data_IF_363518769751
#
_entry.id   IF_363518769751
#
_cell.length_a   1.000
_cell.length_b   1.000
_cell.length_c   1.000
_cell.angle_alpha   90.00
_cell.angle_beta   90.00
_cell.angle_gamma   90.00
#
_symmetry.space_group_name_H-M   'P 1'
#
loop_
_entity.id
_entity.type
_entity.pdbx_description
1 polymer ?
#
# COMPACT_ATOMS: atom_id res chain seq x y z
N UNK A 1 44.40 29.23 8.70
CA UNK A 1 44.03 27.71 8.84
C UNK A 1 42.71 27.55 8.59
N UNK A 2 42.15 27.43 7.85
CA UNK A 2 40.66 27.43 7.25
C UNK A 2 40.43 25.42 7.73
N UNK A 3 39.80 25.48 8.63
CA UNK A 3 39.53 23.91 8.72
C UNK A 3 37.97 23.73 7.70
N UNK A 4 37.84 23.20 6.63
CA UNK A 4 36.95 22.27 6.04
C UNK A 4 36.28 21.31 6.92
N UNK A 5 35.31 21.32 7.42
CA UNK A 5 34.56 20.79 8.24
C UNK A 5 34.03 19.42 6.93
N UNK A 6 34.02 18.51 6.84
CA UNK A 6 33.69 17.70 5.81
C UNK A 6 32.26 17.33 6.43
N UNK A 7 31.33 17.22 6.53
CA UNK A 7 30.08 17.18 6.54
C UNK A 7 29.64 15.51 5.61
N UNK A 8 30.34 14.55 6.59
CA UNK A 8 30.21 12.61 6.00
C UNK A 8 28.74 12.62 5.73
N UNK A 9 28.06 12.90 4.66
CA UNK A 9 26.92 12.12 4.19
C UNK A 9 26.86 10.97 4.28
N UNK A 10 26.06 10.88 5.50
CA UNK A 10 25.88 9.30 6.07
C UNK A 10 24.46 8.59 5.18
N UNK A 11 24.48 7.93 4.65
CA UNK A 11 23.53 7.36 3.92
C UNK A 11 21.92 7.34 4.40
N UNK A 12 21.26 7.13 3.47
CA UNK A 12 19.91 7.47 4.13
C UNK A 12 19.64 6.34 4.91
N UNK A 13 19.08 6.69 5.67
CA UNK A 13 18.15 5.50 6.73
C UNK A 13 16.98 4.83 5.86
N UNK A 14 16.91 3.47 6.29
CA UNK A 14 16.16 2.58 5.61
C UNK A 14 15.14 2.37 6.07
N UNK A 15 14.08 2.86 5.39
CA UNK A 15 12.12 2.34 6.45
C UNK A 15 12.20 1.12 5.05
N UNK A 16 11.13 -0.17 5.69
CA UNK A 16 10.51 -1.09 4.69
C UNK A 16 9.04 -1.02 5.78
N UNK A 17 8.59 -0.28 3.93
CA UNK A 17 7.42 -0.30 3.95
C UNK A 17 6.72 -1.90 3.61
N UNK A 18 6.06 -1.91 4.37
CA UNK A 18 4.88 -3.30 4.23
C UNK A 18 3.70 -3.45 3.98
N UNK A 19 3.54 -3.69 2.79
CA UNK A 19 1.96 -3.37 1.73
C UNK A 19 1.20 -4.53 1.05
N UNK A 20 -0.23 -4.21 1.27
CA UNK A 20 -1.26 -5.34 0.91
C UNK A 20 -2.02 -4.41 -0.21
N UNK A 21 -2.11 -5.20 -1.04
CA UNK A 21 -3.20 -4.80 -2.23
C UNK A 21 -4.26 -4.46 -1.99
N UNK A 22 -5.44 -5.05 -1.08
CA UNK A 22 -6.68 -5.13 -0.80
C UNK A 22 -6.64 -4.26 0.48
N UNK A 23 -5.86 -4.11 0.59
CA UNK A 23 -5.91 -2.99 2.48
C UNK A 23 -6.03 -1.80 2.19
N UNK A 24 -7.24 -1.00 2.58
CA UNK A 24 -7.51 0.01 2.42
C UNK A 24 -6.56 0.85 2.72
N UNK A 25 -5.82 1.08 4.19
CA UNK A 25 -4.98 2.31 4.35
C UNK A 25 -3.40 2.18 4.13
N UNK A 26 -3.26 0.43 3.28
CA UNK A 26 -2.23 0.72 2.60
C UNK A 26 -2.08 1.83 1.34
N UNK A 27 -3.34 1.79 0.70
CA UNK A 27 -3.81 2.83 -0.59
C UNK A 27 -3.42 4.07 -0.29
N UNK A 28 -4.01 4.32 1.17
CA UNK A 28 -3.17 5.63 1.53
C UNK A 28 -1.88 5.82 1.60
N UNK A 29 -1.78 5.06 2.22
CA UNK A 29 0.10 4.85 2.83
C UNK A 29 0.99 5.08 1.18
N UNK A 30 0.75 4.01 0.34
CA UNK A 30 1.46 3.96 -1.10
C UNK A 30 1.60 5.17 -1.54
N UNK A 31 0.26 6.03 -1.78
CA UNK A 31 0.03 7.51 -2.41
C UNK A 31 1.25 8.48 -2.16
N UNK A 32 1.50 8.15 -0.24
CA UNK A 32 2.16 9.09 0.40
C UNK A 32 3.98 9.25 0.30
N UNK A 33 3.66 7.59 1.11
CA UNK A 33 5.26 7.15 1.51
C UNK A 33 6.18 7.91 0.98
N UNK A 34 6.28 7.47 -0.53
CA UNK A 34 7.75 7.89 -1.42
C UNK A 34 7.94 9.76 -0.92
N UNK A 35 6.86 10.55 -0.75
CA UNK A 35 6.93 11.91 -0.75
C UNK A 35 7.07 12.49 0.70
N UNK A 36 7.25 11.72 1.87
CA UNK A 36 6.75 11.30 2.85
C UNK A 36 8.70 11.22 3.37
N UNK A 37 9.39 10.04 2.97
CA UNK A 37 9.97 9.92 2.99
C UNK A 37 11.20 10.66 2.19
N UNK A 38 11.28 11.12 0.78
CA UNK A 38 11.87 12.08 0.35
C UNK A 38 12.23 13.26 1.34
N UNK A 39 11.37 13.77 1.38
CA UNK A 39 11.21 15.16 3.16
C UNK A 39 12.38 14.33 4.14
N UNK A 40 11.85 13.51 4.26
CA UNK A 40 12.81 13.16 5.66
C UNK A 40 13.95 12.46 5.25
N UNK A 41 14.33 12.54 4.37
CA UNK A 41 15.89 12.03 3.81
C UNK A 41 16.08 10.14 4.17
N UNK A 42 15.12 9.61 4.21
CA UNK A 42 14.64 8.28 4.12
C UNK A 42 14.19 7.35 2.81
N UNK A 43 15.29 6.30 2.53
CA UNK A 43 14.94 5.47 1.47
C UNK A 43 13.74 4.70 1.63
N UNK A 44 12.67 4.27 0.99
CA UNK A 44 11.67 3.65 1.30
C UNK A 44 11.79 2.13 0.37
N UNK A 45 11.88 1.32 1.50
CA UNK A 45 11.86 -0.25 0.39
C UNK A 45 10.68 -0.72 0.75
N UNK A 46 10.36 -1.31 -0.81
CA UNK A 46 9.10 -1.57 -0.75
C UNK A 46 8.37 -3.20 -0.65
N UNK A 47 7.88 -3.96 -0.03
CA UNK A 47 7.74 -5.58 0.57
C UNK A 47 6.45 -5.57 0.51
N UNK A 48 6.01 -5.98 -0.93
CA UNK A 48 4.61 -7.04 -0.61
C UNK A 48 4.31 -7.79 0.46
N UNK A 49 3.37 -8.28 1.01
CA UNK A 49 3.27 -9.20 1.80
C UNK A 49 1.45 -9.33 1.67
N UNK A 50 0.90 -10.69 2.11
CA UNK A 50 -0.57 -11.14 2.06
C UNK A 50 -0.99 -11.52 3.40
N UNK A 51 -2.53 -10.47 4.03
CA UNK A 51 -2.62 -10.25 5.26
C UNK A 51 -3.59 -11.54 5.52
N UNK A 52 -3.95 -12.51 4.31
CA UNK A 52 -5.05 -13.47 4.33
C UNK A 52 -4.74 -14.40 5.35
N UNK A 53 -3.32 -15.18 4.76
CA UNK A 53 -2.87 -15.90 5.44
C UNK A 53 -2.66 -15.77 7.05
N UNK A 54 -2.54 -14.46 7.08
CA UNK A 54 -2.41 -14.45 8.70
C UNK A 54 -3.25 -13.83 9.55
N UNK A 55 -4.97 -13.90 8.92
CA UNK A 55 -6.00 -13.81 9.58
C UNK A 55 -6.20 -15.44 9.52
N UNK A 56 -6.06 -15.94 8.82
CA UNK A 56 -6.33 -17.68 8.76
C UNK A 56 -5.78 -18.08 10.13
N UNK A 57 -4.08 -18.01 10.09
CA UNK A 57 -3.73 -18.65 11.12
C UNK A 57 -3.97 -17.70 12.54
N UNK A 58 -4.62 -16.74 12.64
CA UNK A 58 -5.43 -16.21 13.79
C UNK A 58 -6.73 -16.58 13.78
N UNK A 59 -6.67 -17.84 13.51
CA UNK A 59 -8.70 -18.08 13.41
C UNK A 59 -9.40 -17.43 12.87
N UNK A 60 -9.46 -16.09 11.69
CA UNK A 60 -10.14 -15.43 11.29
C UNK A 60 -10.83 -16.20 9.87
N UNK A 61 -12.20 -16.35 9.60
CA UNK A 61 -12.48 -16.78 8.38
C UNK A 61 -12.59 -16.38 7.38
N UNK A 62 -12.66 -14.75 7.36
CA UNK A 62 -12.56 -13.46 6.78
C UNK A 62 -11.90 -12.59 7.21
N UNK A 63 -12.02 -11.28 6.80
CA UNK A 63 -11.43 -9.75 7.05
C UNK A 63 -12.65 -9.17 8.12
N UNK A 64 -11.27 -8.85 9.63
CA UNK A 64 -12.38 -8.53 10.50
C UNK A 64 -13.16 -7.12 10.20
N UNK A 65 -13.14 -6.67 9.17
CA UNK A 65 -13.88 -5.71 8.16
C UNK A 65 -15.45 -6.02 8.04
N UNK A 66 -15.76 -7.44 7.79
CA UNK A 66 -16.38 -7.72 7.55
C UNK A 66 -17.04 -8.57 8.52
N UNK A 67 -16.30 -9.00 9.51
CA UNK A 67 -16.79 -10.18 10.74
C UNK A 67 -17.59 -8.93 11.57
N UNK A 68 -17.38 -7.39 11.59
CA UNK A 68 -17.91 -6.80 12.45
C UNK A 68 -18.16 -5.42 11.66
N UNK A 69 -19.58 -5.84 11.54
CA UNK A 69 -20.28 -4.77 10.41
C UNK A 69 -20.40 -3.20 10.93
N UNK A 70 -19.92 -2.99 12.19
CA UNK A 70 -19.72 -1.82 12.59
C UNK A 70 -18.55 -1.08 12.53
N UNK A 71 -17.38 -1.92 12.78
CA UNK A 71 -16.04 -1.30 12.49
C UNK A 71 -15.77 -1.31 10.51
N UNK A 72 -16.49 -2.31 9.88
CA UNK A 72 -16.37 -1.60 8.36
C UNK A 72 -17.19 -1.00 7.75
N UNK A 73 -18.42 -0.59 8.70
CA UNK A 73 -19.22 1.09 8.34
C UNK A 73 -18.38 2.08 8.48
N UNK A 74 -17.53 2.28 10.06
CA UNK A 74 -16.47 3.02 10.20
C UNK A 74 -15.48 3.55 9.06
N UNK A 75 -14.73 2.29 8.62
CA UNK A 75 -13.68 2.37 8.09
C UNK A 75 -14.17 2.54 6.63
N UNK A 76 -15.25 2.26 6.12
CA UNK A 76 -15.54 2.98 4.66
C UNK A 76 -15.82 4.75 4.73
N UNK A 77 -16.06 5.28 6.16
CA UNK A 77 -16.48 6.77 6.28
C UNK A 77 -14.89 7.32 6.31
N UNK A 78 -14.15 6.34 7.41
CA UNK A 78 -12.94 7.03 7.40
C UNK A 78 -11.82 6.86 6.02
N UNK A 79 -12.39 6.40 4.93
CA UNK A 79 -11.45 6.09 4.05
C UNK A 79 -12.05 7.41 3.05
N UNK A 80 -13.39 7.59 3.27
CA UNK A 80 -13.69 8.90 2.10
C UNK A 80 -13.48 9.89 3.35
N UNK A 81 -13.47 10.19 3.79
CA UNK A 81 -12.85 11.59 4.63
C UNK A 81 -11.04 11.72 4.14
N UNK A 82 -10.70 10.41 4.38
CA UNK A 82 -9.03 10.25 4.13
C UNK A 82 -8.26 10.43 3.02
N UNK A 83 -9.05 9.83 1.89
CA UNK A 83 -8.89 10.23 0.61
C UNK A 83 -9.21 11.64 0.21
N UNK A 84 -10.54 12.13 0.72
CA UNK A 84 -10.89 13.68 0.09
C UNK A 84 -9.66 14.83 1.09
N UNK A 85 -9.33 14.47 2.26
CA UNK A 85 -8.27 15.44 2.87
C UNK A 85 -7.29 15.22 2.26
N UNK A 86 -6.45 14.13 1.76
CA UNK A 86 -5.71 13.92 0.80
C UNK A 86 -5.59 14.41 -1.01
N UNK A 87 -6.70 14.63 -1.60
CA UNK A 87 -6.46 14.59 -2.83
C UNK A 87 -7.05 13.34 -3.41
N UNK A 88 -6.79 12.17 -2.71
CA UNK A 88 -7.04 10.87 -3.70
C UNK A 88 -8.25 10.40 -4.31
N UNK A 89 -8.53 9.79 -5.42
CA UNK A 89 -9.55 9.38 -5.84
C UNK A 89 -10.21 8.07 -5.17
N UNK A 90 -11.46 8.14 -4.77
CA UNK A 90 -11.74 6.61 -3.63
C UNK A 90 -13.03 6.21 -4.31
N UNK A 91 -13.09 4.91 -4.79
CA UNK A 91 -14.48 4.38 -4.78
C UNK A 91 -14.59 3.23 -4.02
N UNK A 92 -15.62 2.79 -3.26
CA UNK A 92 -15.39 1.38 -2.49
C UNK A 92 -15.20 0.54 -3.72
N UNK A 93 -15.00 -0.46 -3.59
CA UNK A 93 -15.04 -1.89 -3.94
C UNK A 93 -15.93 -2.79 -3.70
N UNK A 94 -16.54 -3.16 -5.35
CA UNK A 94 -17.90 -4.04 -5.13
C UNK A 94 -17.50 -5.51 -4.90
N UNK A 95 -16.23 -5.57 -4.21
CA UNK A 95 -15.75 -7.09 -3.43
C UNK A 95 -15.06 -6.77 -2.95
N UNK A 96 -14.72 -6.90 -1.64
CA UNK A 96 -13.92 -6.37 -0.37
C UNK A 96 -13.57 -7.73 0.91
N UNK A 97 -12.51 -8.10 1.05
CA UNK A 97 -11.34 -7.83 0.61
C UNK A 97 -10.99 -8.79 -1.11
N UNK A 98 -10.74 -7.90 -1.74
CA UNK A 98 -9.99 -8.51 -3.25
C UNK A 98 -9.18 -9.06 -3.08
N UNK A 99 -8.95 -10.09 -3.94
CA UNK A 99 -7.81 -11.51 -3.60
C UNK A 99 -6.75 -10.79 -4.70
N UNK A 100 -5.44 -10.59 -3.65
CA UNK A 100 -4.64 -9.76 -4.21
C UNK A 100 -2.98 -11.15 -4.78
N UNK A 101 -3.67 -12.00 -4.16
CA UNK A 101 -2.54 -13.53 -4.38
C UNK A 101 -1.75 -13.18 -6.04
N UNK A 102 -2.14 -12.81 -7.17
CA UNK A 102 -1.47 -12.97 -8.45
C UNK A 102 -0.85 -11.51 -8.39
N UNK A 103 -1.73 -10.44 -7.94
CA UNK A 103 -1.04 -8.92 -7.72
C UNK A 103 0.54 -9.42 -6.99
N UNK A 104 0.15 -9.90 -5.76
CA UNK A 104 1.34 -9.95 -4.42
C UNK A 104 2.57 -10.78 -5.13
N UNK A 105 2.56 -11.79 -5.83
CA UNK A 105 3.82 -12.63 -6.90
C UNK A 105 4.57 -11.38 -7.90
N UNK A 106 3.65 -10.96 -8.08
CA UNK A 106 4.33 -10.03 -9.35
C UNK A 106 4.98 -9.01 -8.65
N UNK A 107 4.30 -8.55 -7.52
CA UNK A 107 5.41 -7.34 -6.83
C UNK A 107 5.82 -8.09 -5.86
N UNK A 108 6.50 -9.51 -5.78
CA UNK A 108 7.31 -10.27 -4.86
C UNK A 108 8.67 -10.08 -6.31
N UNK A 109 7.73 -10.00 -7.39
CA UNK A 109 9.32 -10.20 -8.53
C UNK A 109 10.20 -9.12 -8.75
N UNK A 110 9.34 -7.96 -8.10
CA UNK A 110 9.88 -6.45 -8.10
C UNK A 110 10.39 -6.06 -7.29
N UNK A 111 10.79 -6.82 -6.10
CA UNK A 111 11.69 -6.74 -5.12
C UNK A 111 12.95 -6.04 -4.67
N UNK A 112 13.10 -4.29 -4.45
CA UNK A 112 14.82 -4.35 -5.09
C UNK A 112 14.54 -3.35 -6.27
N UNK A 113 13.74 -3.58 -7.58
CA UNK A 113 12.96 -3.10 -8.83
C UNK A 113 12.81 -1.40 -8.67
N UNK A 114 13.33 -0.52 -9.57
CA UNK A 114 12.48 0.76 -9.38
C UNK A 114 11.39 0.27 -10.16
N UNK A 115 10.66 -0.31 -10.82
CA UNK A 115 9.54 -0.09 -11.32
C UNK A 115 8.10 -0.41 -10.21
N UNK A 116 8.46 -1.28 -9.17
CA UNK A 116 7.88 -1.81 -8.28
C UNK A 116 6.66 -0.50 -7.40
N UNK A 117 7.41 0.11 -6.70
CA UNK A 117 6.36 1.47 -6.22
C UNK A 117 5.54 2.16 -7.42
N UNK A 118 6.10 2.18 -8.47
CA UNK A 118 5.00 2.77 -9.34
C UNK A 118 3.82 1.47 -9.81
N UNK A 119 4.45 0.62 -9.69
CA UNK A 119 3.40 -0.66 -10.12
C UNK A 119 2.71 -1.14 -9.20
N UNK A 120 2.67 -0.51 -7.99
CA UNK A 120 1.81 -0.71 -6.81
C UNK A 120 1.15 0.36 -7.01
N UNK A 121 1.03 1.36 -6.87
CA UNK A 121 0.68 2.56 -6.64
C UNK A 121 -0.37 3.00 -8.03
N UNK A 122 -0.23 2.46 -9.24
CA UNK A 122 -1.40 1.71 -10.04
C UNK A 122 -1.89 0.86 -10.30
N UNK A 123 -1.58 -0.05 -9.15
CA UNK A 123 -2.72 -1.52 -9.07
C UNK A 123 -3.64 -0.67 -7.73
N UNK A 124 -3.19 -0.34 -6.94
CA UNK A 124 -4.18 0.85 -6.22
C UNK A 124 -4.71 1.82 -6.43
N UNK A 125 -4.56 2.27 -7.27
CA UNK A 125 -5.60 2.98 -8.00
C UNK A 125 -6.31 1.90 -8.75
N UNK A 126 -6.52 1.25 -9.67
CA UNK A 126 -7.21 0.46 -10.17
C UNK A 126 -8.28 -0.13 -9.18
N UNK A 127 -7.65 -1.29 -7.86
CA UNK A 127 -8.25 -1.09 -7.09
C UNK A 127 -9.45 -0.44 -6.72
N UNK A 128 -8.75 1.09 -6.04
CA UNK A 128 -9.51 1.49 -4.64
C UNK A 128 -10.24 3.09 -5.57
N UNK A 129 -9.84 3.67 -6.63
CA UNK A 129 -10.11 4.71 -7.58
C UNK A 129 -11.39 4.14 -8.63
N UNK A 130 -10.83 2.93 -9.67
CA UNK A 130 -11.37 2.61 -10.84
C UNK A 130 -12.68 1.32 -10.59
N UNK A 131 -12.30 0.63 -9.44
CA UNK A 131 -12.84 -0.36 -8.83
C UNK A 131 -12.56 -1.48 -9.71
N UNK A 132 -11.17 -1.71 -10.66
CA UNK A 132 -10.94 -2.80 -11.20
C UNK A 132 -10.73 -4.13 -10.40
N UNK A 133 -11.14 -5.56 -10.99
CA UNK A 133 -10.60 -6.59 -9.93
C UNK A 133 -9.35 -6.68 -10.03
N UNK A 134 -8.46 -6.43 -9.30
CA UNK A 134 -7.19 -7.11 -9.18
C UNK A 134 -6.27 -8.43 -9.49
N UNK A 135 -7.74 -9.45 -9.15
CA UNK A 135 -7.62 -10.72 -9.46
C UNK A 135 -7.26 -11.43 -11.10
N UNK A 136 -8.03 -10.21 -11.67
CA UNK A 136 -7.83 -10.20 -12.85
C UNK A 136 -6.34 -9.87 -13.61
N UNK A 137 -5.90 -11.13 -14.46
CA UNK A 137 -4.75 -10.75 -14.94
C UNK A 137 -4.64 -9.70 -16.04
N UNK A 138 -5.41 -9.25 -16.55
CA UNK A 138 -5.88 -7.92 -17.41
C UNK A 138 -5.57 -7.23 -16.44
N UNK A 139 -5.68 -6.61 -15.45
CA UNK A 139 -5.69 -5.60 -14.39
C UNK A 139 -4.31 -5.24 -14.12
N UNK A 140 -3.30 -6.74 -14.29
CA UNK A 140 -2.16 -6.48 -13.97
C UNK A 140 -1.21 -5.86 -15.07
N UNK A 141 -1.78 -6.06 -16.57
CA UNK A 141 -0.78 -5.90 -17.48
C UNK A 141 -0.39 -4.02 -17.66
#
# INVERSE_FOLDING_TARGET
MSQASATASSAPKKIHFWFEFASTYSYLSAARVAKVGKAANVEIVWEPFLLGPIFKQQGWADSPLNLYEQKGRYLWRDMERLCDGYGLPFRRPDKFPMNSLLATRVAMLGRGEEWLPDFARALYHANFADGQDIADPATLE
#
